data_IF_781172989368
#
_entry.id   IF_781172989368
#
_cell.length_a   1.000
_cell.length_b   1.000
_cell.length_c   1.000
_cell.angle_alpha   90.00
_cell.angle_beta   90.00
_cell.angle_gamma   90.00
#
_symmetry.space_group_name_H-M   'P 1'
#
loop_
_entity.id
_entity.type
_entity.pdbx_description
1 polymer ?
#
# COMPACT_ATOMS: atom_id res chain seq x y z
N UNK A 1 -14.42 -4.61 -12.19
CA UNK A 1 -13.57 -4.69 -11.80
C UNK A 1 -12.51 -5.08 -12.72
N UNK A 2 -11.19 -4.09 -13.30
CA UNK A 2 -10.33 -4.79 -14.30
C UNK A 2 -9.56 -5.40 -13.97
N UNK A 3 -8.68 -6.23 -14.60
CA UNK A 3 -7.59 -6.96 -14.00
C UNK A 3 -6.28 -6.12 -13.05
N UNK A 4 -6.37 -4.92 -13.75
CA UNK A 4 -5.13 -4.31 -12.96
C UNK A 4 -5.71 -3.56 -11.86
N UNK A 5 -7.00 -3.19 -11.34
CA UNK A 5 -7.85 -3.32 -10.23
C UNK A 5 -7.14 -4.10 -9.23
N UNK A 6 -7.41 -5.46 -9.90
CA UNK A 6 -7.91 -6.83 -9.06
C UNK A 6 -6.48 -6.72 -8.42
N UNK A 7 -5.55 -6.96 -9.90
CA UNK A 7 -4.26 -7.21 -8.64
C UNK A 7 -3.52 -5.75 -7.54
N UNK A 8 -4.14 -4.68 -7.74
CA UNK A 8 -3.82 -3.78 -6.81
C UNK A 8 -3.92 -3.68 -5.78
N UNK A 9 -5.94 -4.12 -5.57
CA UNK A 9 -6.36 -4.31 -4.76
C UNK A 9 -5.34 -5.31 -3.70
N UNK A 10 -5.04 -6.90 -3.82
CA UNK A 10 -4.27 -7.49 -3.50
C UNK A 10 -2.85 -7.09 -2.99
N UNK A 11 -2.47 -5.92 -3.65
CA UNK A 11 -1.15 -4.92 -3.39
C UNK A 11 -1.50 -4.53 -1.92
N UNK A 12 -2.37 -3.39 -1.90
CA UNK A 12 -2.61 -2.81 -1.08
C UNK A 12 -2.65 -3.19 0.18
N UNK A 13 -3.76 -4.37 0.07
CA UNK A 13 -4.06 -5.70 1.21
C UNK A 13 -2.70 -6.07 1.91
N UNK A 14 -1.88 -6.64 1.20
CA UNK A 14 -0.34 -6.71 1.63
C UNK A 14 0.22 -5.57 2.49
N UNK A 15 0.16 -4.39 1.74
CA UNK A 15 0.80 -3.48 2.44
C UNK A 15 0.26 -3.30 3.84
N UNK A 16 -0.95 -2.89 3.77
CA UNK A 16 -1.59 -2.63 5.17
C UNK A 16 -1.60 -3.63 6.08
N UNK A 17 -1.25 -5.14 6.06
CA UNK A 17 -1.10 -6.05 6.91
C UNK A 17 0.46 -5.81 7.05
N UNK A 18 1.12 -5.91 6.27
CA UNK A 18 2.65 -5.63 6.45
C UNK A 18 3.02 -4.39 7.39
N UNK A 19 1.73 -2.94 7.36
CA UNK A 19 1.70 -1.88 7.95
C UNK A 19 1.39 -2.26 9.75
N UNK A 20 0.94 -3.01 10.16
CA UNK A 20 0.09 -3.77 10.96
C UNK A 20 0.95 -4.38 11.75
N UNK A 21 2.22 -4.83 11.28
CA UNK A 21 3.09 -5.52 12.11
C UNK A 21 4.23 -4.64 12.15
N UNK A 22 4.61 -5.02 13.87
CA UNK A 22 5.66 -3.68 14.29
C UNK A 22 6.88 -4.09 14.34
N UNK A 23 7.25 -5.28 13.59
CA UNK A 23 7.83 -6.09 12.94
C UNK A 23 8.90 -5.07 11.85
N UNK A 24 7.76 -4.45 11.03
CA UNK A 24 8.12 -3.90 10.00
C UNK A 24 8.29 -2.24 10.20
N UNK A 25 8.33 -2.14 11.32
CA UNK A 25 8.19 0.00 11.74
C UNK A 25 9.25 0.32 11.42
N UNK A 26 10.36 -0.10 11.26
CA UNK A 26 11.39 0.39 10.69
C UNK A 26 11.78 0.70 9.40
N UNK A 27 10.28 0.25 8.60
CA UNK A 27 10.40 0.49 7.17
C UNK A 27 9.57 1.37 6.33
N UNK A 28 9.56 2.37 5.16
CA UNK A 28 8.64 3.17 5.08
C UNK A 28 7.51 2.22 4.43
N UNK A 29 6.86 3.21 4.38
CA UNK A 29 5.15 2.90 3.36
C UNK A 29 5.74 2.39 2.06
N UNK A 30 6.46 3.14 1.19
CA UNK A 30 6.99 3.41 0.11
C UNK A 30 7.68 1.99 -0.41
N UNK A 31 8.74 1.69 0.76
CA UNK A 31 9.12 0.49 0.24
C UNK A 31 8.25 -0.59 0.51
N UNK A 32 7.46 -0.94 1.39
CA UNK A 32 6.34 -1.81 1.69
C UNK A 32 5.79 -1.98 -0.14
N UNK A 33 5.56 -0.75 -0.21
CA UNK A 33 4.79 -0.74 -1.59
C UNK A 33 5.28 -1.05 -2.83
N UNK A 34 6.68 -0.87 -2.92
CA UNK A 34 7.40 -1.22 -3.82
C UNK A 34 7.40 -2.98 -3.76
N UNK A 35 7.86 -3.41 -2.78
CA UNK A 35 8.00 -5.04 -2.24
C UNK A 35 6.85 -5.38 -2.73
N UNK A 36 5.76 -4.76 -2.68
CA UNK A 36 3.90 -5.55 -3.27
C UNK A 36 4.22 -5.62 -4.57
N UNK A 37 4.79 -4.76 -5.39
CA UNK A 37 5.05 -4.70 -6.58
C UNK A 37 4.30 -3.72 -7.46
N UNK A 38 3.84 -2.73 -6.81
CA UNK A 38 3.94 -1.18 -7.23
C UNK A 38 5.06 -0.54 -7.84
N UNK A 39 4.85 0.27 -8.98
CA UNK A 39 5.99 0.50 -9.77
C UNK A 39 6.53 1.96 -9.52
N UNK A 40 5.36 2.68 -9.32
CA UNK A 40 5.23 4.13 -8.90
C UNK A 40 4.61 4.50 -7.91
N UNK A 41 5.44 5.76 -6.88
CA UNK A 41 4.39 6.37 -5.85
C UNK A 41 2.73 6.46 -6.19
N UNK A 42 2.77 7.29 -7.47
CA UNK A 42 1.60 7.71 -7.61
C UNK A 42 0.66 6.76 -7.85
N UNK A 43 1.12 5.64 -8.71
CA UNK A 43 0.50 4.52 -8.35
C UNK A 43 -0.32 3.90 -7.44
N UNK A 44 0.61 3.90 -6.71
CA UNK A 44 0.12 3.31 -5.61
C UNK A 44 -0.33 4.08 -4.29
N UNK A 45 -0.35 5.71 -4.32
CA UNK A 45 -0.80 6.64 -3.70
C UNK A 45 -2.46 6.40 -4.59
N UNK A 46 -3.20 6.50 -5.53
CA UNK A 46 -4.29 6.05 -5.84
C UNK A 46 -4.83 4.79 -5.73
N UNK A 47 -3.67 3.80 -5.52
CA UNK A 47 -4.68 2.60 -5.49
C UNK A 47 -5.18 2.63 -4.49
N UNK A 48 -4.27 2.84 -3.41
CA UNK A 48 -4.06 2.92 -1.83
C UNK A 48 -5.72 3.93 -1.70
N UNK A 49 -5.83 4.78 -1.78
CA UNK A 49 -6.92 5.47 -1.65
C UNK A 49 -8.38 5.40 -2.36
N UNK A 50 -8.28 4.50 -3.58
CA UNK A 50 -9.14 3.56 -3.78
C UNK A 50 -9.77 2.49 -3.53
N UNK A 51 -8.73 1.76 -2.49
CA UNK A 51 -9.42 0.63 -1.96
C UNK A 51 -9.65 0.62 -0.67
N UNK A 52 -8.85 1.51 -0.15
CA UNK A 52 -9.25 1.69 1.96
C UNK A 52 -9.86 3.34 1.77
N UNK A 53 -10.24 4.20 1.09
CA UNK A 53 -10.76 5.49 1.23
C UNK A 53 -10.11 6.48 1.75
N UNK A 54 -8.89 6.17 2.11
CA UNK A 54 -7.52 7.33 2.79
C UNK A 54 -6.51 7.18 1.85
N UNK A 55 -5.36 8.21 1.81
CA UNK A 55 -4.40 8.67 1.90
C UNK A 55 -3.49 7.29 2.59
N UNK A 56 -2.66 6.79 2.27
CA UNK A 56 -1.68 6.05 2.60
C UNK A 56 -0.53 6.77 3.70
N UNK A 57 -0.54 8.01 3.92
CA UNK A 57 -0.02 8.53 4.96
C UNK A 57 -0.52 8.65 6.55
N UNK A 58 -1.98 8.67 5.94
CA UNK A 58 -2.96 8.54 7.32
C UNK A 58 -2.52 6.98 7.72
N UNK A 59 -1.69 5.95 7.51
CA UNK A 59 -1.53 4.45 8.05
C UNK A 59 0.07 4.71 8.35
N UNK A 60 0.64 5.17 8.07
CA UNK A 60 2.32 5.81 8.45
C UNK A 60 2.35 6.66 9.84
N UNK A 61 1.77 5.50 10.57
CA UNK A 61 1.73 6.52 12.15
C UNK A 61 3.21 5.89 13.02
N UNK A 62 3.56 7.29 13.03
CA UNK A 62 5.17 7.07 14.31
C UNK A 62 5.35 8.26 14.52
#
# INVERSE_FOLDING_TARGET
MNFNDFINKYRVIEVKEKLANSANSHLTIMSLAYDAGFNSKATFNRAFKKHTGENPSKYQIK
#
